data_IF_743754734479
#
_entry.id   IF_743754734479
#
_cell.length_a   1.000
_cell.length_b   1.000
_cell.length_c   1.000
_cell.angle_alpha   90.00
_cell.angle_beta   90.00
_cell.angle_gamma   90.00
#
_symmetry.space_group_name_H-M   'P 1'
#
loop_
_entity.id
_entity.type
_entity.pdbx_description
1 polymer ?
#
# COMPACT_ATOMS: atom_id res chain seq x y z
N UNK A 1 -7.66 12.00 -3.94
CA UNK A 1 -7.04 11.57 -4.82
C UNK A 1 -8.21 10.60 -6.23
N UNK A 2 -8.79 9.97 -5.35
CA UNK A 2 -10.27 9.38 -6.18
C UNK A 2 -11.51 9.83 -6.59
N UNK A 3 -11.69 10.42 -5.37
CA UNK A 3 -12.26 12.20 -5.88
C UNK A 3 -12.50 12.91 -7.09
N UNK A 4 -10.82 12.83 -7.45
CA UNK A 4 -10.45 13.76 -8.04
C UNK A 4 -10.63 13.33 -9.45
N UNK A 5 -10.92 12.13 -9.86
CA UNK A 5 -10.64 11.41 -11.09
C UNK A 5 -9.74 10.12 -10.90
N UNK A 6 -8.81 9.97 -10.02
CA UNK A 6 -7.43 8.71 -10.34
C UNK A 6 -8.58 7.35 -10.37
N UNK A 7 -7.78 7.01 -11.22
CA UNK A 7 -8.63 5.73 -11.41
C UNK A 7 -7.33 4.41 -11.20
N UNK A 8 -6.43 4.47 -10.79
CA UNK A 8 -5.43 3.58 -10.43
C UNK A 8 -4.33 4.14 -9.66
N UNK A 9 -4.33 3.31 -8.75
CA UNK A 9 -3.42 3.59 -7.23
C UNK A 9 -2.13 2.39 -7.32
N UNK A 10 -0.96 2.93 -7.90
CA UNK A 10 0.08 1.77 -7.54
C UNK A 10 1.00 2.10 -6.39
N UNK A 11 0.92 0.97 -5.41
CA UNK A 11 1.74 1.31 -4.12
C UNK A 11 2.99 0.36 -4.20
N UNK A 12 4.40 1.63 -3.57
CA UNK A 12 5.61 1.05 -3.66
C UNK A 12 5.59 -0.44 -2.32
N UNK A 13 6.25 -0.89 -2.02
CA UNK A 13 6.12 -1.98 -1.02
C UNK A 13 6.88 -1.28 0.59
N UNK A 14 7.08 -0.52 0.38
CA UNK A 14 7.02 0.41 1.71
C UNK A 14 5.65 0.31 2.32
N UNK A 15 4.50 -0.03 1.43
CA UNK A 15 2.86 0.23 2.39
C UNK A 15 2.80 -1.53 3.36
N UNK A 16 3.99 -2.30 2.94
CA UNK A 16 3.48 -3.83 3.34
C UNK A 16 1.88 -4.66 2.93
N UNK A 17 2.08 -5.30 3.55
CA UNK A 17 0.69 -6.57 3.14
C UNK A 17 -0.74 -5.81 3.38
N UNK A 18 -0.49 -5.50 4.81
CA UNK A 18 -1.12 -4.92 5.85
C UNK A 18 -2.31 -3.69 5.11
N UNK A 19 -1.31 -2.87 4.75
CA UNK A 19 -1.35 -1.65 4.42
C UNK A 19 -1.82 -1.53 3.19
N UNK A 20 -0.72 -2.28 2.09
CA UNK A 20 -1.89 -2.54 0.95
C UNK A 20 -3.54 -2.90 0.91
N UNK A 21 -3.82 -3.89 1.56
CA UNK A 21 -4.73 -3.87 1.91
C UNK A 21 -6.14 -3.16 2.49
N UNK A 22 -5.99 -2.53 3.68
CA UNK A 22 -6.39 -1.71 4.09
C UNK A 22 -6.33 -0.21 3.43
N UNK A 23 -5.69 0.46 2.08
CA UNK A 23 -5.68 1.15 0.93
C UNK A 23 -6.49 0.46 0.33
N UNK A 24 -6.53 -0.67 -0.19
CA UNK A 24 -7.87 -1.26 -1.01
C UNK A 24 -9.11 -1.05 -0.55
N UNK A 25 -9.19 -1.89 0.79
CA UNK A 25 -10.18 -1.23 1.29
C UNK A 25 -11.30 -0.15 1.68
N UNK A 26 -10.15 1.11 1.92
CA UNK A 26 -10.96 2.21 1.49
C UNK A 26 -10.90 2.83 0.57
N UNK A 27 -10.40 2.64 -0.97
CA UNK A 27 -10.62 3.03 -1.89
C UNK A 27 -11.99 2.07 -2.51
N UNK A 28 -12.01 0.77 -1.93
CA UNK A 28 -13.33 0.01 -2.40
C UNK A 28 -13.23 0.53 -4.12
N UNK A 29 -14.44 0.02 -5.03
CA UNK A 29 -14.61 0.14 -6.33
C UNK A 29 -14.83 1.62 -7.27
N UNK A 30 -14.03 2.46 -6.36
CA UNK A 30 -13.53 3.67 -6.88
C UNK A 30 -12.23 3.78 -8.12
N UNK A 31 -11.48 2.87 -7.34
CA UNK A 31 -10.10 2.91 -8.27
C UNK A 31 -9.31 1.41 -8.13
N UNK A 32 -8.93 1.41 -9.13
CA UNK A 32 -7.43 -0.35 -8.68
C UNK A 32 -6.41 0.41 -8.27
N UNK A 33 -6.65 -0.82 -7.17
CA UNK A 33 -5.49 -0.27 -6.07
C UNK A 33 -4.26 -1.88 -6.36
N UNK A 34 -3.44 -1.42 -6.93
CA UNK A 34 -2.00 -2.21 -7.78
C UNK A 34 -0.39 -2.23 -6.29
N UNK A 35 0.34 -3.17 -6.34
CA UNK A 35 1.81 -2.67 -5.66
C UNK A 35 2.38 -4.13 -6.57
N UNK A 36 3.81 -3.73 -6.97
CA UNK A 36 4.54 -4.30 -6.78
C UNK A 36 4.93 -5.22 -5.86
N UNK A 37 5.50 -6.11 -5.32
CA UNK A 37 5.77 -6.52 -4.35
C UNK A 37 7.00 -7.46 -4.27
N UNK A 38 7.84 -6.23 -3.21
CA UNK A 38 8.94 -7.18 -2.36
C UNK A 38 9.18 -6.87 -0.98
N UNK A 39 8.45 -7.64 0.39
CA UNK A 39 8.08 -7.39 1.24
C UNK A 39 8.91 -6.41 2.11
N UNK A 40 10.32 -6.75 1.78
CA UNK A 40 11.50 -6.04 2.49
C UNK A 40 11.99 -5.08 1.80
N UNK A 41 11.64 -3.65 2.63
CA UNK A 41 12.37 -2.68 1.59
C UNK A 41 13.42 -1.95 2.15
N UNK A 42 14.54 -1.99 1.04
CA UNK A 42 15.84 -1.11 1.34
C UNK A 42 15.88 0.39 1.38
N UNK A 43 14.74 0.69 1.34
CA UNK A 43 14.59 2.22 2.09
C UNK A 43 13.91 2.18 3.67
N UNK A 44 13.50 1.25 4.17
CA UNK A 44 12.82 0.89 4.91
C UNK A 44 13.88 -0.05 6.20
N UNK A 45 15.28 0.01 5.91
CA UNK A 45 16.37 -0.84 6.47
C UNK A 45 16.11 -2.20 6.60
N UNK A 46 15.51 -2.62 5.32
CA UNK A 46 15.19 -4.13 5.01
C UNK A 46 13.87 -4.51 6.21
N UNK A 47 12.99 -3.84 6.33
CA UNK A 47 12.00 -4.33 7.33
C UNK A 47 10.86 -4.05 6.40
N UNK A 48 9.70 -5.12 6.98
CA UNK A 48 8.14 -4.38 5.95
C UNK A 48 7.84 -3.03 6.37
N UNK A 49 6.68 -2.63 5.67
CA UNK A 49 5.82 -2.00 6.08
C UNK A 49 5.32 -1.85 7.07
N UNK A 50 4.72 -2.95 7.36
CA UNK A 50 3.55 -3.36 8.27
C UNK A 50 4.32 -3.57 9.68
N UNK A 51 5.51 -4.06 9.79
CA UNK A 51 6.65 -4.10 11.01
C UNK A 51 6.76 -2.30 11.36
N UNK A 52 6.65 -1.59 10.58
CA UNK A 52 6.83 -0.67 11.09
C UNK A 52 5.55 0.48 11.27
N UNK A 53 4.37 0.66 10.78
CA UNK A 53 3.04 1.06 10.62
C UNK A 53 2.09 0.53 10.97
N UNK A 54 1.83 -0.96 10.91
CA UNK A 54 0.54 -2.04 11.74
C UNK A 54 1.22 -2.59 12.91
N UNK A 55 1.48 -1.51 13.73
CA UNK A 55 1.53 -1.75 15.46
C UNK A 55 0.40 -2.13 16.16
N UNK A 56 0.07 -3.31 16.60
CA UNK A 56 -1.23 -3.41 17.54
C UNK A 56 -0.97 -2.56 18.83
#
# INVERSE_FOLDING_TARGET
MVNQGVQAIELCAGFGQIGVGKVAQAVGDKAVVGAVRFDRHPGLEFKSGDEIFDKK
#
